data_IF_517279012614
#
_entry.id   IF_517279012614
#
_cell.length_a   1.000
_cell.length_b   1.000
_cell.length_c   1.000
_cell.angle_alpha   90.00
_cell.angle_beta   90.00
_cell.angle_gamma   90.00
#
_symmetry.space_group_name_H-M   'P 1'
#
loop_
_entity.id
_entity.type
_entity.pdbx_description
1 polymer ?
#
# COMPACT_ATOMS: atom_id res chain seq x y z
N UNK A 1 -24.82 28.98 8.32
CA UNK A 1 -24.76 27.41 7.86
C UNK A 1 -23.61 27.42 6.67
N UNK A 2 -24.06 28.78 6.07
CA UNK A 2 -22.88 28.75 4.46
C UNK A 2 -21.64 28.92 4.89
N UNK A 3 -21.48 29.89 5.80
CA UNK A 3 -19.82 29.61 6.55
C UNK A 3 -19.13 28.42 6.35
N UNK A 4 -20.12 27.55 7.76
CA UNK A 4 -20.09 26.66 8.23
C UNK A 4 -19.21 25.39 6.62
N UNK A 5 -20.35 25.32 6.46
CA UNK A 5 -20.66 24.47 5.11
C UNK A 5 -18.58 24.40 4.05
N UNK A 6 -18.68 25.93 4.15
CA UNK A 6 -17.48 26.00 3.27
C UNK A 6 -16.60 26.02 4.04
N UNK A 7 -16.08 26.17 5.44
CA UNK A 7 -15.11 25.56 6.08
C UNK A 7 -14.70 24.14 6.17
N UNK A 8 -15.74 23.26 6.49
CA UNK A 8 -16.18 22.13 6.32
C UNK A 8 -15.34 21.43 4.63
N UNK A 9 -15.97 21.93 3.98
CA UNK A 9 -15.57 21.97 2.25
C UNK A 9 -14.21 21.73 2.28
N UNK A 10 -13.55 23.21 2.86
CA UNK A 10 -12.21 23.41 2.57
C UNK A 10 -11.20 22.42 3.39
N UNK A 11 -11.57 22.24 5.01
CA UNK A 11 -10.82 21.07 5.33
C UNK A 11 -10.91 19.71 4.74
N UNK A 12 -12.18 19.06 3.77
CA UNK A 12 -11.92 18.24 3.45
C UNK A 12 -11.13 17.91 2.20
N UNK A 13 -11.51 19.19 1.24
CA UNK A 13 -9.96 19.62 0.04
C UNK A 13 -8.84 19.31 0.96
N UNK A 14 -8.32 19.70 1.65
CA UNK A 14 -7.25 19.97 2.52
C UNK A 14 -6.71 18.55 2.55
N UNK A 15 -7.54 17.59 3.42
CA UNK A 15 -7.10 16.38 3.54
C UNK A 15 -7.19 15.62 2.44
N UNK A 16 -8.13 15.55 1.69
CA UNK A 16 -8.03 15.14 -0.09
C UNK A 16 -6.37 15.20 -0.71
N UNK A 17 -5.81 15.80 -0.19
CA UNK A 17 -4.76 16.82 -1.25
C UNK A 17 -3.67 16.26 -0.57
N UNK A 18 -3.69 16.67 0.96
CA UNK A 18 -2.80 15.69 1.69
C UNK A 18 -2.75 14.06 1.31
N UNK A 19 -3.35 13.21 0.98
CA UNK A 19 -3.60 12.10 0.94
C UNK A 19 -3.03 12.12 -0.65
N UNK A 20 -3.53 12.15 -2.05
CA UNK A 20 -3.15 12.76 -3.27
C UNK A 20 -1.82 12.82 -3.17
N UNK A 21 -1.00 13.79 -2.60
CA UNK A 21 0.17 14.22 -1.97
C UNK A 21 1.31 13.07 -1.78
N UNK A 22 0.74 12.43 -0.53
CA UNK A 22 1.41 11.26 -0.06
C UNK A 22 1.32 10.18 -0.94
N UNK A 23 0.48 9.77 -1.94
CA UNK A 23 0.43 8.50 -2.59
C UNK A 23 1.15 9.03 -3.94
N UNK A 24 1.35 10.30 -4.37
CA UNK A 24 2.41 10.60 -5.70
C UNK A 24 4.02 10.16 -4.38
N UNK A 25 3.81 11.05 -3.45
CA UNK A 25 5.29 10.81 -3.09
C UNK A 25 5.71 9.11 -2.71
N UNK A 26 4.90 8.52 -2.29
CA UNK A 26 5.05 6.92 -1.62
C UNK A 26 5.29 6.18 -2.70
N UNK A 27 4.21 6.33 -3.63
CA UNK A 27 4.10 5.47 -4.77
C UNK A 27 4.83 5.76 -6.24
N UNK A 28 4.83 7.12 -6.34
CA UNK A 28 5.44 7.82 -7.77
C UNK A 28 4.38 7.62 -8.86
N UNK A 29 3.03 7.49 -8.31
CA UNK A 29 2.43 7.73 -9.47
C UNK A 29 0.98 8.44 -9.12
N UNK A 30 0.41 8.94 -10.38
CA UNK A 30 -0.48 10.06 -9.87
C UNK A 30 -2.13 9.34 -9.49
N UNK A 31 -2.02 8.95 -8.57
CA UNK A 31 -3.37 8.40 -7.76
C UNK A 31 -4.84 8.80 -7.96
N UNK A 32 -5.87 8.79 -8.69
CA UNK A 32 -6.80 9.44 -8.33
C UNK A 32 -7.79 9.10 -7.16
N UNK A 33 -7.74 10.22 -6.40
CA UNK A 33 -8.22 10.56 -5.19
C UNK A 33 -9.53 10.93 -5.29
N UNK A 34 -9.96 11.24 -6.09
CA UNK A 34 -11.56 11.75 -6.42
C UNK A 34 -12.68 11.14 -5.84
N UNK A 35 -12.93 11.54 -4.72
CA UNK A 35 -14.61 11.19 -3.82
C UNK A 35 -14.10 10.25 -3.32
N UNK A 36 -12.87 10.18 -2.86
CA UNK A 36 -12.35 9.34 -1.34
C UNK A 36 -12.89 10.50 -0.21
N UNK A 37 -12.85 9.78 0.96
CA UNK A 37 -13.07 10.57 2.42
C UNK A 37 -12.27 9.84 3.32
N UNK A 38 -11.39 11.36 3.57
CA UNK A 38 -10.51 10.37 4.66
C UNK A 38 -11.02 11.01 6.27
N UNK A 39 -10.96 9.86 7.33
CA UNK A 39 -11.55 10.14 8.25
C UNK A 39 -10.56 10.11 9.31
N UNK A 40 -10.64 10.50 10.82
CA UNK A 40 -9.22 10.50 11.41
C UNK A 40 -8.37 11.77 11.72
N UNK A 41 -7.69 11.58 12.81
CA UNK A 41 -6.76 12.63 12.68
C UNK A 41 -5.24 11.75 12.47
N UNK A 42 -4.07 12.65 12.29
CA UNK A 42 -3.00 12.38 11.94
C UNK A 42 -2.03 11.80 13.09
N UNK A 43 -1.47 10.45 13.37
CA UNK A 43 -1.30 9.81 12.34
C UNK A 43 -2.09 8.63 12.29
N UNK A 44 -2.93 8.47 12.69
CA UNK A 44 -3.93 7.81 12.16
C UNK A 44 -5.60 7.91 11.16
N UNK A 45 -5.12 8.03 10.18
CA UNK A 45 -6.19 8.49 9.36
C UNK A 45 -6.55 7.09 8.14
N UNK A 46 -7.52 7.07 7.97
CA UNK A 46 -8.21 6.10 7.20
C UNK A 46 -8.83 6.83 5.89
N UNK A 47 -8.69 5.91 4.78
CA UNK A 47 -9.40 6.80 3.72
C UNK A 47 -10.32 5.77 2.88
N UNK A 48 -11.82 6.11 2.69
CA UNK A 48 -12.78 5.37 2.12
C UNK A 48 -13.59 6.00 1.12
N UNK A 49 -13.79 4.95 0.27
CA UNK A 49 -14.58 5.06 -0.79
C UNK A 49 -15.81 4.38 -0.88
N UNK A 50 -17.06 5.01 -0.68
CA UNK A 50 -18.75 4.28 -0.25
C UNK A 50 -18.05 3.27 0.88
N UNK A 51 -18.18 4.09 1.47
CA UNK A 51 -17.58 2.97 3.24
C UNK A 51 -16.84 2.01 2.82
N UNK A 52 -16.12 1.64 2.07
CA UNK A 52 -14.74 0.64 1.67
C UNK A 52 -13.52 1.04 1.79
N UNK A 53 -12.94 0.53 2.74
CA UNK A 53 -11.46 1.40 3.42
C UNK A 53 -10.60 0.59 2.28
N UNK A 54 -9.87 1.87 1.72
CA UNK A 54 -8.39 1.64 0.30
C UNK A 54 -7.42 2.06 1.09
N UNK A 55 -7.36 3.24 1.69
CA UNK A 55 -6.23 3.58 2.68
C UNK A 55 -6.23 3.78 3.98
N UNK A 56 -4.99 3.18 4.76
CA UNK A 56 -4.98 3.42 5.74
C UNK A 56 -3.26 3.99 6.16
N UNK A 57 -2.85 4.87 7.38
CA UNK A 57 -1.23 5.74 7.91
C UNK A 57 -0.86 4.57 8.34
N UNK A 58 0.42 4.47 8.41
CA UNK A 58 1.06 3.87 9.84
C UNK A 58 1.39 4.75 10.26
N UNK A 59 0.76 4.98 12.30
CA UNK A 59 1.36 5.75 13.03
C UNK A 59 2.97 5.57 13.39
N UNK A 60 3.40 4.31 13.00
CA UNK A 60 5.13 4.37 13.21
C UNK A 60 5.67 4.97 12.36
N UNK A 61 5.34 5.21 11.22
CA UNK A 61 6.25 5.48 10.04
C UNK A 61 5.46 6.73 9.07
N UNK A 62 4.51 6.70 9.42
CA UNK A 62 3.70 7.66 8.13
C UNK A 62 3.42 7.21 7.18
N UNK A 63 3.52 6.09 6.48
CA UNK A 63 3.47 5.65 5.35
C UNK A 63 2.14 5.16 5.49
N UNK A 64 1.44 5.09 3.61
CA UNK A 64 0.46 4.85 3.47
C UNK A 64 0.37 3.47 3.47
N UNK A 65 -0.79 2.51 3.81
CA UNK A 65 -0.75 0.82 4.27
C UNK A 65 -1.89 1.10 3.30
N UNK A 66 -1.98 0.60 1.72
CA UNK A 66 -3.30 0.42 1.33
C UNK A 66 -4.02 -1.20 1.54
N UNK A 67 -5.17 -1.52 1.30
CA UNK A 67 -6.10 -2.61 1.60
C UNK A 67 -5.64 -3.47 0.02
N UNK A 68 -6.58 -4.27 0.11
CA UNK A 68 -5.81 -5.05 -1.31
C UNK A 68 -7.70 -3.89 -2.36
N UNK A 69 -8.35 -3.72 -1.93
CA UNK A 69 -9.03 -2.68 -2.45
C UNK A 69 -8.27 -0.97 -2.99
N UNK A 70 -7.44 -0.65 -2.15
CA UNK A 70 -6.68 0.25 -2.73
C UNK A 70 -5.13 -0.15 -3.58
N UNK A 71 -4.86 -1.19 -3.39
CA UNK A 71 -4.08 -1.65 -4.39
C UNK A 71 -4.51 -1.86 -5.80
N UNK A 72 -5.77 -1.95 -6.74
CA UNK A 72 -6.21 -2.10 -7.49
C UNK A 72 -6.17 -0.50 -8.02
N UNK A 73 -5.81 0.56 -7.51
CA UNK A 73 -5.72 2.18 -7.62
C UNK A 73 -3.70 2.13 -7.96
N UNK A 74 -3.51 1.23 -7.82
CA UNK A 74 -1.42 1.27 -7.72
C UNK A 74 -0.75 0.41 -8.45
N UNK A 75 -0.24 0.79 -9.52
CA UNK A 75 -0.05 -0.01 -10.67
C UNK A 75 1.53 -0.60 -10.09
N UNK A 76 2.36 0.14 -9.28
CA UNK A 76 3.37 -0.42 -9.06
C UNK A 76 3.98 -0.47 -7.68
N UNK A 77 5.02 -1.23 -7.28
CA UNK A 77 5.21 -1.88 -5.85
C UNK A 77 5.09 -3.26 -5.72
N UNK A 78 4.86 -4.20 -6.93
CA UNK A 78 4.31 -5.29 -6.92
C UNK A 78 5.33 -6.74 -6.64
N UNK A 79 5.58 -7.31 -6.06
CA UNK A 79 6.35 -8.58 -6.26
C UNK A 79 5.71 -9.79 -6.48
N UNK A 80 5.94 -10.68 -7.63
CA UNK A 80 5.01 -11.32 -7.89
C UNK A 80 5.63 -12.75 -7.73
N UNK A 81 5.00 -13.63 -7.18
CA UNK A 81 5.75 -14.88 -6.16
C UNK A 81 5.73 -16.09 -7.40
N UNK A 82 6.62 -17.01 -7.33
CA UNK A 82 7.39 -18.13 -8.40
C UNK A 82 5.70 -19.31 -8.34
N UNK A 83 5.28 -19.45 -9.94
CA UNK A 83 4.26 -20.18 -10.30
C UNK A 83 4.05 -21.27 -9.10
N UNK A 84 2.76 -22.40 -8.33
CA UNK A 84 2.73 -23.50 -7.71
C UNK A 84 3.25 -22.87 -6.30
N UNK A 85 4.06 -21.78 -5.99
CA UNK A 85 4.42 -21.41 -4.95
C UNK A 85 3.60 -20.95 -4.02
N UNK A 86 2.98 -21.70 -3.06
CA UNK A 86 1.61 -21.13 -1.95
C UNK A 86 2.38 -20.64 -0.38
N UNK A 87 2.59 -19.42 -0.17
CA UNK A 87 3.31 -19.02 0.83
C UNK A 87 2.77 -19.34 2.41
N UNK A 88 3.12 -19.65 3.42
CA UNK A 88 2.63 -19.90 4.30
C UNK A 88 3.20 -18.98 5.26
N UNK A 89 2.65 -17.80 5.62
CA UNK A 89 3.21 -16.62 6.64
C UNK A 89 3.99 -15.60 5.65
N UNK A 90 4.97 -15.47 5.99
CA UNK A 90 6.07 -14.74 5.47
C UNK A 90 6.56 -15.51 4.12
N UNK A 91 7.03 -14.21 3.17
CA UNK A 91 7.39 -14.58 1.68
C UNK A 91 9.06 -14.60 1.99
N UNK A 92 9.63 -15.32 1.72
CA UNK A 92 10.85 -15.76 1.50
C UNK A 92 11.11 -15.53 0.28
N UNK A 93 12.67 -14.71 0.32
CA UNK A 93 13.34 -14.27 -1.10
C UNK A 93 13.38 -15.38 -2.27
N UNK A 94 13.86 -16.70 -2.00
CA UNK A 94 13.81 -17.64 -3.18
C UNK A 94 12.43 -18.12 -3.62
N UNK A 95 11.38 -17.55 -3.31
CA UNK A 95 10.25 -18.00 -3.46
C UNK A 95 9.49 -16.58 -4.55
N UNK A 96 10.23 -15.41 -4.70
CA UNK A 96 9.90 -14.22 -5.57
C UNK A 96 10.43 -14.86 -7.26
N UNK A 97 9.46 -14.90 -8.03
CA UNK A 97 9.62 -14.81 -9.32
C UNK A 97 10.33 -13.63 -9.76
N UNK A 98 9.31 -12.33 -9.65
CA UNK A 98 10.18 -10.68 -9.93
C UNK A 98 9.53 -9.54 -9.19
N UNK A 99 10.14 -8.30 -8.89
CA UNK A 99 10.05 -7.69 -8.20
C UNK A 99 10.19 -6.37 -8.64
N UNK A 100 8.92 -4.81 -8.82
CA UNK A 100 9.79 -3.75 -8.89
C UNK A 100 10.58 -3.12 -8.21
N UNK A 101 11.45 -2.88 -8.98
CA UNK A 101 12.92 -2.31 -9.03
C UNK A 101 12.66 -1.11 -7.72
N UNK A 102 11.99 -0.59 -7.72
CA UNK A 102 11.68 0.75 -6.67
C UNK A 102 11.41 0.26 -5.05
N UNK A 103 11.60 -0.90 -5.07
CA UNK A 103 10.88 -1.18 -4.18
C UNK A 103 12.23 -1.21 -2.65
N UNK A 104 12.16 -0.95 -1.66
CA UNK A 104 13.38 -0.66 -0.84
C UNK A 104 12.71 -1.03 0.91
N UNK A 105 13.79 -1.53 1.09
CA UNK A 105 13.45 -1.82 2.54
C UNK A 105 12.45 -0.88 3.44
N UNK A 106 11.40 -1.42 4.19
CA UNK A 106 10.31 -0.51 4.90
C UNK A 106 9.17 -0.25 3.79
N UNK A 107 9.26 -0.50 2.75
CA UNK A 107 8.21 -0.28 1.53
C UNK A 107 7.29 -0.94 2.25
N UNK A 108 5.37 -0.18 1.80
CA UNK A 108 4.39 -1.25 1.59
C UNK A 108 4.48 -2.34 0.19
N UNK A 109 4.44 -3.39 -0.03
CA UNK A 109 3.98 -3.47 -1.38
C UNK A 109 2.92 -4.71 -1.36
N UNK A 110 2.55 -5.09 -2.41
CA UNK A 110 1.75 -5.90 -3.13
C UNK A 110 1.57 -7.24 -3.97
N UNK A 111 1.79 -8.25 -2.70
CA UNK A 111 2.17 -9.78 -3.45
C UNK A 111 1.25 -10.36 -4.50
N UNK A 112 1.61 -10.66 -5.57
CA UNK A 112 0.97 -11.66 -6.74
C UNK A 112 1.04 -12.59 -6.89
N UNK A 113 0.35 -14.02 -6.92
CA UNK A 113 0.66 -15.01 -7.40
C UNK A 113 -0.55 -15.68 -7.81
N UNK A 114 -0.27 -17.13 -8.79
CA UNK A 114 -1.34 -17.71 -9.05
C UNK A 114 -3.20 -17.75 -8.69
N UNK A 115 -3.01 -18.15 -7.63
CA UNK A 115 -3.85 -17.69 -6.76
C UNK A 115 -3.84 -17.32 -4.98
N UNK A 116 -2.96 -16.49 -5.10
CA UNK A 116 -2.45 -15.45 -4.01
C UNK A 116 -2.08 -14.23 -4.40
N UNK A 117 -2.54 -13.18 -3.37
CA UNK A 117 -2.59 -11.83 -3.12
C UNK A 117 -2.83 -11.86 -1.82
N UNK A 118 -1.90 -10.69 -1.56
CA UNK A 118 -0.99 -10.66 -0.09
C UNK A 118 -0.70 -8.88 0.23
N UNK A 119 -0.86 -8.38 1.16
CA UNK A 119 -0.46 -6.81 1.51
C UNK A 119 0.82 -7.25 1.78
N UNK A 120 1.65 -6.32 2.66
CA UNK A 120 2.91 -6.54 3.50
C UNK A 120 3.53 -5.75 3.56
N UNK A 121 4.66 -5.46 3.56
CA UNK A 121 5.98 -4.90 4.03
C UNK A 121 7.04 -5.34 3.83
N UNK A 122 8.19 -4.73 2.62
CA UNK A 122 9.34 -5.76 2.24
C UNK A 122 10.23 -4.59 3.52
N UNK A 123 10.90 -6.36 3.75
CA UNK A 123 12.38 -6.39 4.55
C UNK A 123 13.38 -6.87 3.67
N UNK A 124 13.84 -6.64 2.44
CA UNK A 124 14.66 -6.34 1.60
C UNK A 124 14.18 -5.95 0.50
N UNK A 125 15.30 -5.11 -0.22
CA UNK A 125 15.17 -4.11 -1.25
C UNK A 125 15.03 -5.21 -2.20
N UNK A 126 14.43 -4.38 -3.62
CA UNK A 126 14.42 -5.25 -4.95
C UNK A 126 15.90 -5.89 -5.17
N UNK A 127 16.56 -5.06 -4.65
CA UNK A 127 18.25 -5.99 -6.08
C UNK A 127 18.51 -7.27 -4.18
N UNK A 128 18.34 -6.58 -3.14
CA UNK A 128 17.81 -8.26 -1.89
C UNK A 128 17.61 -8.98 -2.67
N UNK A 129 16.23 -8.91 -3.02
CA UNK A 129 15.43 -9.95 -3.04
C UNK A 129 15.48 -10.89 -4.38
N UNK A 130 16.65 -10.31 -5.30
CA UNK A 130 17.18 -10.88 -6.44
C UNK A 130 18.40 -11.62 -6.03
N UNK A 131 19.13 -11.22 -5.41
CA UNK A 131 20.53 -11.46 -5.25
C UNK A 131 20.22 -12.99 -3.84
N UNK A 132 19.62 -12.70 -3.11
CA UNK A 132 19.25 -13.28 -2.17
C UNK A 132 18.71 -14.66 -2.19
N UNK A 133 18.89 -16.25 -1.58
CA UNK A 133 18.69 -17.20 -1.62
C UNK A 133 18.20 -17.58 -0.80
N UNK A 134 18.22 -16.76 0.59
CA UNK A 134 17.21 -17.17 1.90
C UNK A 134 17.03 -16.18 2.22
N UNK A 135 16.12 -16.41 3.61
CA UNK A 135 15.87 -15.22 4.41
C UNK A 135 14.44 -14.47 3.61
N UNK A 136 13.55 -13.55 4.97
CA UNK A 136 12.53 -13.08 4.57
C UNK A 136 12.82 -11.72 3.89
N UNK A 137 11.36 -11.71 2.73
CA UNK A 137 11.83 -10.51 1.85
C UNK A 137 10.42 -9.88 2.13
N UNK A 138 9.79 -10.58 2.16
CA UNK A 138 8.42 -10.06 2.88
C UNK A 138 7.73 -10.21 3.86
N UNK A 139 7.11 -9.74 5.04
CA UNK A 139 6.49 -9.65 6.06
C UNK A 139 5.12 -9.20 5.58
N UNK A 140 4.01 -9.97 5.58
CA UNK A 140 2.84 -10.61 5.14
C UNK A 140 1.82 -10.06 6.26
N UNK A 141 1.08 -9.25 5.98
CA UNK A 141 0.04 -8.04 6.82
C UNK A 141 -1.19 -9.32 6.60
N UNK A 142 -1.58 -8.83 5.50
CA UNK A 142 -2.91 -9.50 4.94
C UNK A 142 -3.04 -10.37 3.79
N UNK A 143 -4.05 -11.54 3.58
CA UNK A 143 -3.43 -12.44 2.48
C UNK A 143 -4.92 -12.76 1.99
N UNK A 144 -5.39 -13.03 0.90
CA UNK A 144 -6.72 -13.27 0.30
C UNK A 144 -6.41 -14.65 -0.70
N UNK A 145 -6.96 -15.01 -0.72
CA UNK A 145 -6.97 -16.58 -2.08
C UNK A 145 -7.82 -16.32 -2.87
#
# INVERSE_FOLDING_TARGET
MRALNAALEGCRKQKNDFIHGTLFWQFGEDIDTKGLIVKGRYPQVKVLLKKQQLFTTDPATGLIRPTHEGWERIKGYRVTISPGFVPQGDILAPGIADCDERIREGDEVFVVGENYVATGKAVMSAAEMRASNRGVAIKVRKTRK
#
